data_IF_406652865700
#
_entry.id   IF_406652865700
#
_cell.length_a   1.000
_cell.length_b   1.000
_cell.length_c   1.000
_cell.angle_alpha   90.00
_cell.angle_beta   90.00
_cell.angle_gamma   90.00
#
_symmetry.space_group_name_H-M   'P 1'
#
loop_
_entity.id
_entity.type
_entity.pdbx_description
1 polymer ?
#
# COMPACT_ATOMS: atom_id res chain seq x y z
N UNK A 1 23.75 55.87 58.02
CA UNK A 1 23.62 54.12 57.45
C UNK A 1 24.39 54.95 55.92
N UNK A 2 25.53 54.46 56.14
CA UNK A 2 26.60 54.56 55.33
C UNK A 2 26.38 54.54 53.48
N UNK A 3 26.30 55.64 52.78
CA UNK A 3 25.83 55.31 51.29
C UNK A 3 26.73 54.69 50.09
N UNK A 4 28.13 53.69 51.08
CA UNK A 4 28.62 52.84 50.79
C UNK A 4 27.56 51.37 50.87
N UNK A 5 26.80 51.34 51.64
CA UNK A 5 26.15 49.86 52.07
C UNK A 5 24.87 50.24 51.05
N UNK A 6 24.31 50.84 51.11
CA UNK A 6 23.03 51.47 50.01
C UNK A 6 23.24 50.76 48.43
N UNK A 7 24.75 51.41 48.12
CA UNK A 7 25.80 51.10 47.01
C UNK A 7 25.83 49.85 46.61
N UNK A 8 26.37 48.98 47.42
CA UNK A 8 26.77 47.70 47.41
C UNK A 8 25.73 46.92 47.84
N UNK A 9 24.29 47.17 48.35
CA UNK A 9 22.95 46.23 48.31
C UNK A 9 22.98 46.21 47.12
N UNK A 10 23.08 47.87 46.03
CA UNK A 10 22.12 48.32 44.49
C UNK A 10 23.15 47.16 43.55
N UNK A 11 24.22 47.25 43.90
CA UNK A 11 25.30 46.46 43.26
C UNK A 11 24.83 45.12 43.07
N UNK A 12 25.09 44.02 44.02
CA UNK A 12 24.50 43.15 44.27
C UNK A 12 22.80 42.64 43.90
N UNK A 13 21.82 43.76 43.93
CA UNK A 13 20.86 43.39 43.64
C UNK A 13 21.40 43.14 41.61
N UNK A 14 21.43 44.35 40.97
CA UNK A 14 21.85 44.13 39.70
C UNK A 14 22.49 42.96 39.21
N UNK A 15 23.65 42.35 39.89
CA UNK A 15 23.95 41.32 39.34
C UNK A 15 23.19 39.33 39.29
N UNK A 16 21.91 39.53 40.70
CA UNK A 16 21.51 38.84 40.82
C UNK A 16 20.24 38.89 39.21
N UNK A 17 20.05 40.33 39.02
CA UNK A 17 18.72 40.32 38.49
C UNK A 17 19.43 39.88 36.90
N UNK A 18 20.70 40.68 36.42
CA UNK A 18 21.64 40.21 35.48
C UNK A 18 21.67 38.62 35.31
N UNK A 19 21.88 38.05 36.36
CA UNK A 19 21.94 36.39 36.05
C UNK A 19 20.98 35.53 36.05
N UNK A 20 19.88 36.11 36.89
CA UNK A 20 18.51 35.56 36.30
C UNK A 20 17.79 35.81 35.08
N UNK A 21 17.99 36.81 34.41
CA UNK A 21 18.02 37.38 33.23
C UNK A 21 18.76 36.40 32.38
N UNK A 22 19.90 36.10 32.20
CA UNK A 22 20.29 35.18 31.64
C UNK A 22 20.22 33.48 31.19
N UNK A 23 19.85 33.18 32.84
CA UNK A 23 19.13 32.11 32.85
C UNK A 23 17.65 32.13 32.16
N UNK A 24 17.04 33.06 32.50
CA UNK A 24 15.73 32.78 31.42
C UNK A 24 15.80 32.96 30.48
N UNK A 25 16.54 33.55 29.48
CA UNK A 25 16.43 33.57 28.40
C UNK A 25 17.08 32.47 27.50
N UNK A 26 18.48 31.77 28.20
CA UNK A 26 18.58 30.65 27.89
C UNK A 26 17.64 29.03 27.87
N UNK A 27 17.07 29.71 29.27
CA UNK A 27 15.58 28.24 28.99
C UNK A 27 14.70 28.80 28.54
N UNK A 28 14.66 30.18 27.57
CA UNK A 28 13.35 30.30 26.71
C UNK A 28 13.75 29.75 25.26
N UNK A 29 15.55 30.09 25.21
CA UNK A 29 16.08 29.21 23.94
C UNK A 29 16.04 27.64 24.06
N UNK A 30 16.15 27.28 25.00
CA UNK A 30 16.22 25.69 25.22
C UNK A 30 14.36 25.05 24.91
N UNK A 31 13.19 26.19 25.50
CA UNK A 31 12.42 25.25 25.26
C UNK A 31 12.03 25.91 23.76
N UNK A 32 12.29 26.84 22.77
CA UNK A 32 12.01 27.25 21.93
C UNK A 32 12.56 25.96 20.77
N UNK A 33 13.71 25.89 20.63
CA UNK A 33 14.64 24.19 20.47
C UNK A 33 14.03 23.30 20.50
N UNK A 34 13.93 22.66 22.14
CA UNK A 34 12.79 21.64 22.07
C UNK A 34 11.61 21.27 21.20
N UNK A 35 10.65 22.69 21.74
CA UNK A 35 9.36 23.01 20.88
C UNK A 35 9.69 22.88 19.41
N UNK A 36 10.37 23.26 18.87
CA UNK A 36 10.56 23.43 17.26
C UNK A 36 11.17 21.49 16.67
N UNK A 37 11.97 21.38 17.56
CA UNK A 37 12.29 19.66 17.35
C UNK A 37 11.06 19.19 17.82
N UNK A 38 10.33 18.97 18.47
CA UNK A 38 8.95 18.13 18.48
C UNK A 38 7.86 18.37 17.32
N UNK A 39 7.77 19.72 16.72
CA UNK A 39 7.09 19.68 15.49
C UNK A 39 7.33 19.42 14.59
N UNK A 40 9.29 19.77 13.97
CA UNK A 40 9.54 18.88 13.21
C UNK A 40 9.56 17.74 13.34
N UNK A 41 10.29 16.59 14.50
CA UNK A 41 9.98 15.33 14.99
C UNK A 41 8.26 14.70 14.33
N UNK A 42 7.03 15.66 14.59
CA UNK A 42 6.05 15.14 14.92
C UNK A 42 5.28 15.46 13.32
N UNK A 43 6.11 16.41 13.24
CA UNK A 43 5.70 17.10 11.79
C UNK A 43 6.15 15.94 10.37
N UNK A 44 7.13 15.71 10.39
CA UNK A 44 7.61 15.03 9.17
C UNK A 44 7.09 13.48 8.78
N UNK A 45 6.51 12.77 10.06
CA UNK A 45 5.56 11.39 9.81
C UNK A 45 4.45 12.07 9.24
N UNK A 46 3.61 13.14 9.84
CA UNK A 46 2.65 13.41 9.13
C UNK A 46 2.49 13.76 7.36
N UNK A 47 3.75 14.85 7.34
CA UNK A 47 3.86 15.17 5.86
C UNK A 47 4.49 13.76 5.15
N UNK A 48 5.02 12.99 5.34
CA UNK A 48 5.01 11.34 4.76
C UNK A 48 3.87 10.96 4.53
N UNK A 49 2.98 10.81 5.66
CA UNK A 49 1.46 10.07 5.78
C UNK A 49 0.48 10.92 4.27
N UNK A 50 0.95 11.94 4.39
CA UNK A 50 -0.14 13.03 3.66
C UNK A 50 0.61 12.93 2.02
N UNK A 51 1.76 12.96 2.34
CA UNK A 51 2.51 12.68 0.52
C UNK A 51 2.04 11.06 -0.04
N UNK A 52 1.97 9.82 0.92
CA UNK A 52 1.26 8.76 1.00
C UNK A 52 -0.32 8.90 0.20
N UNK A 53 -1.09 9.50 1.19
CA UNK A 53 -2.62 9.71 0.48
C UNK A 53 -2.47 10.17 -0.61
N UNK A 54 -1.61 11.60 -0.86
CA UNK A 54 -1.81 12.25 -2.20
C UNK A 54 -1.50 11.30 -3.51
N UNK A 55 -0.38 10.89 -3.16
CA UNK A 55 0.25 10.25 -4.54
C UNK A 55 -0.52 8.46 -4.41
N UNK A 56 -1.41 8.07 -3.94
CA UNK A 56 -2.16 6.99 -3.59
C UNK A 56 -3.67 7.15 -4.13
N UNK A 57 -3.97 8.41 -4.41
CA UNK A 57 -5.76 8.47 -4.35
C UNK A 57 -5.37 8.35 -6.38
N UNK A 58 -4.47 8.47 -7.05
CA UNK A 58 -4.27 7.75 -8.60
C UNK A 58 -4.53 6.52 -8.65
N UNK A 59 -4.05 5.69 -7.77
CA UNK A 59 -4.32 3.78 -7.59
C UNK A 59 -6.02 3.47 -7.27
N UNK A 60 -6.90 4.29 -6.47
CA UNK A 60 -8.73 4.70 -6.37
C UNK A 60 -9.19 4.62 -8.02
N UNK A 61 -8.57 4.86 -8.58
CA UNK A 61 -9.21 5.19 -10.12
C UNK A 61 -8.39 4.62 -11.00
N UNK A 62 -9.41 3.81 -12.14
CA UNK A 62 -9.18 3.22 -13.44
C UNK A 62 -9.63 3.76 -14.18
N UNK A 63 -8.78 4.16 -15.56
CA UNK A 63 -9.44 4.41 -17.17
C UNK A 63 -10.17 3.21 -17.82
N UNK A 64 -11.59 3.57 -18.26
CA UNK A 64 -12.00 2.49 -18.83
C UNK A 64 -12.67 3.10 -20.12
N UNK A 65 -12.83 2.65 -21.12
CA UNK A 65 -12.84 2.68 -22.37
C UNK A 65 -14.10 1.99 -23.14
N UNK A 66 -15.18 2.98 -23.13
CA UNK A 66 -16.68 2.50 -24.18
C UNK A 66 -16.25 1.96 -25.70
N UNK A 67 -16.43 0.10 -25.90
CA UNK A 67 -16.42 -0.17 -27.10
C UNK A 67 -17.87 -0.63 -27.27
N UNK A 68 -18.10 -0.73 -28.96
CA UNK A 68 -19.51 -1.23 -28.91
C UNK A 68 -19.33 -2.37 -29.48
N UNK A 69 -19.77 -3.49 -28.80
CA UNK A 69 -19.49 -5.34 -28.92
C UNK A 69 -20.58 -5.79 -29.49
N UNK A 70 -20.27 -6.48 -30.48
CA UNK A 70 -21.47 -7.06 -31.47
C UNK A 70 -21.65 -8.61 -30.84
N UNK A 71 -22.68 -9.13 -30.07
CA UNK A 71 -22.38 -10.63 -29.99
C UNK A 71 -22.98 -11.58 -30.33
N UNK A 72 -22.40 -12.17 -31.43
CA UNK A 72 -22.75 -13.43 -31.71
C UNK A 72 -23.61 -14.47 -31.60
N UNK A 73 -24.39 -14.93 -32.64
CA UNK A 73 -24.79 -16.22 -32.00
C UNK A 73 -24.04 -17.17 -31.90
N UNK A 74 -23.26 -17.29 -32.49
CA UNK A 74 -22.23 -18.38 -32.23
C UNK A 74 -21.37 -18.00 -31.12
N UNK A 75 -21.21 -16.51 -30.43
CA UNK A 75 -20.29 -16.66 -29.19
C UNK A 75 -21.97 -17.06 -27.86
N UNK A 76 -22.88 -17.12 -27.63
CA UNK A 76 -24.19 -17.15 -27.54
C UNK A 76 -24.31 -18.82 -27.10
N UNK A 77 -23.64 -19.62 -28.36
CA UNK A 77 -23.91 -20.88 -27.76
C UNK A 77 -22.46 -21.82 -27.03
N UNK A 78 -21.33 -21.34 -26.84
CA UNK A 78 -19.84 -21.21 -26.41
C UNK A 78 -20.02 -21.93 -25.08
N UNK A 79 -20.06 -23.10 -24.83
CA UNK A 79 -20.39 -23.68 -23.43
C UNK A 79 -18.56 -23.52 -22.55
N UNK A 80 -17.92 -24.22 -23.72
CA UNK A 80 -16.63 -24.06 -23.19
C UNK A 80 -15.56 -23.09 -22.79
N UNK A 81 -14.80 -23.07 -21.31
CA UNK A 81 -14.30 -21.95 -21.01
C UNK A 81 -13.34 -21.71 -21.85
N UNK A 82 -12.66 -22.14 -22.55
CA UNK A 82 -11.33 -22.00 -23.77
C UNK A 82 -11.88 -21.32 -24.46
N UNK A 83 -13.14 -21.81 -25.60
CA UNK A 83 -13.65 -21.26 -26.65
C UNK A 83 -14.43 -20.08 -26.26
N UNK A 84 -14.63 -19.69 -25.28
CA UNK A 84 -15.61 -18.58 -25.11
C UNK A 84 -14.40 -17.63 -24.69
N UNK A 85 -13.15 -17.71 -23.83
CA UNK A 85 -11.82 -16.86 -23.91
C UNK A 85 -12.04 -16.52 -25.52
N UNK A 86 -11.35 -17.58 -26.12
CA UNK A 86 -10.83 -17.34 -28.04
C UNK A 86 -11.89 -16.29 -28.18
N UNK A 87 -13.30 -16.40 -28.36
CA UNK A 87 -14.07 -15.66 -29.06
C UNK A 87 -14.28 -14.40 -28.55
N UNK A 88 -14.41 -14.29 -27.08
CA UNK A 88 -13.96 -13.34 -26.38
C UNK A 88 -13.06 -11.93 -27.10
N UNK A 89 -11.59 -12.57 -26.86
CA UNK A 89 -10.80 -11.83 -27.30
C UNK A 89 -11.54 -11.27 -28.76
N UNK A 90 -11.61 -12.10 -29.48
CA UNK A 90 -12.03 -12.14 -31.20
C UNK A 90 -12.86 -10.68 -31.17
N UNK A 91 -13.91 -11.05 -30.13
CA UNK A 91 -15.51 -10.01 -30.81
C UNK A 91 -14.61 -8.44 -30.20
N UNK A 92 -13.41 -8.56 -29.09
CA UNK A 92 -13.01 -6.91 -29.00
C UNK A 92 -11.75 -6.48 -29.87
N UNK A 93 -11.65 -7.20 -30.70
CA UNK A 93 -10.17 -7.44 -31.52
C UNK A 93 -11.16 -6.23 -32.82
N UNK A 94 -12.38 -7.21 -33.30
CA UNK A 94 -12.91 -6.40 -34.35
C UNK A 94 -13.89 -5.25 -33.93
N UNK A 95 -14.47 -5.23 -32.36
CA UNK A 95 -14.80 -3.90 -32.09
C UNK A 95 -13.99 -3.06 -31.91
N UNK A 96 -12.38 -3.11 -31.54
CA UNK A 96 -11.85 -1.68 -31.38
C UNK A 96 -11.03 -1.60 -32.92
N UNK A 97 -11.04 -2.51 -33.89
CA UNK A 97 -11.01 -2.28 -35.46
C UNK A 97 -12.47 -1.31 -35.97
N UNK A 98 -13.36 -1.70 -35.76
CA UNK A 98 -14.77 -0.99 -35.83
C UNK A 98 -14.64 0.51 -35.03
N UNK A 99 -13.90 1.00 -33.97
CA UNK A 99 -13.89 1.91 -33.43
C UNK A 99 -12.42 3.13 -34.11
N UNK A 100 -11.79 2.25 -33.93
CA UNK A 100 -10.43 2.91 -34.54
C UNK A 100 -9.79 2.63 -35.95
N UNK A 101 -10.86 2.50 -36.91
CA UNK A 101 -10.91 2.70 -38.54
C UNK A 101 -9.50 3.83 -38.49
N UNK A 102 -8.25 3.26 -38.99
CA UNK A 102 -7.34 4.64 -39.67
C UNK A 102 -6.00 5.01 -38.41
N UNK A 103 -5.98 4.23 -37.82
CA UNK A 103 -5.36 4.39 -36.59
C UNK A 103 -4.77 2.73 -36.75
N UNK A 104 -3.25 3.13 -36.82
CA UNK A 104 -2.26 1.91 -36.29
C UNK A 104 -1.78 1.30 -34.96
N UNK A 105 -2.41 0.53 -34.24
CA UNK A 105 -1.99 -0.50 -33.09
C UNK A 105 -1.34 -1.79 -33.10
N UNK A 106 -0.24 -1.85 -32.63
CA UNK A 106 0.22 -3.01 -32.67
C UNK A 106 -0.16 -4.26 -32.22
N UNK A 107 -0.83 -3.72 -30.70
CA UNK A 107 -1.79 -5.12 -30.13
C UNK A 107 -2.67 -4.53 -29.55
N UNK A 108 -3.72 -5.51 -29.33
CA UNK A 108 -4.85 -4.89 -28.40
C UNK A 108 -4.56 -4.38 -27.28
N UNK A 109 -3.69 -5.38 -26.56
CA UNK A 109 -3.09 -5.37 -24.58
C UNK A 109 -2.77 -3.72 -24.75
N UNK A 110 -2.55 -3.24 -26.16
CA UNK A 110 -1.77 -1.56 -25.65
C UNK A 110 -2.88 -0.90 -25.15
N UNK A 111 -4.26 -1.14 -25.57
CA UNK A 111 -5.32 0.15 -25.21
C UNK A 111 -6.25 -0.77 -24.43
N UNK A 112 -6.66 -1.79 -24.13
CA UNK A 112 -7.58 -2.73 -23.57
C UNK A 112 -6.38 -3.17 -22.34
N UNK A 113 -7.11 -3.34 -21.64
CA UNK A 113 -6.66 -4.81 -20.29
C UNK A 113 -6.17 -5.97 -20.96
N UNK A 114 -5.60 -6.99 -20.66
CA UNK A 114 -5.15 -8.52 -21.19
C UNK A 114 -6.39 -9.23 -20.65
N UNK A 115 -6.82 -8.86 -19.28
CA UNK A 115 -8.12 -9.23 -18.53
C UNK A 115 -9.64 -8.90 -18.97
N UNK A 116 -9.92 -7.69 -20.13
CA UNK A 116 -11.04 -7.33 -20.90
C UNK A 116 -11.77 -8.47 -21.14
N UNK A 117 -11.38 -9.40 -21.84
CA UNK A 117 -11.95 -10.56 -21.99
C UNK A 117 -13.24 -11.17 -20.77
N UNK A 118 -12.20 -11.28 -19.76
CA UNK A 118 -13.29 -11.83 -18.77
C UNK A 118 -14.28 -10.90 -18.56
N UNK A 119 -14.31 -9.41 -18.47
CA UNK A 119 -15.24 -8.57 -18.21
C UNK A 119 -16.03 -8.52 -19.45
N UNK A 120 -15.59 -9.28 -20.55
CA UNK A 120 -16.86 -9.32 -21.72
C UNK A 120 -17.82 -10.62 -21.20
N UNK A 121 -16.76 -11.64 -20.96
CA UNK A 121 -17.91 -12.76 -20.21
C UNK A 121 -18.43 -12.86 -19.48
N UNK A 122 -18.07 -12.35 -18.04
CA UNK A 122 -18.98 -11.65 -16.63
C UNK A 122 -19.70 -11.10 -17.27
N UNK A 123 -19.86 -9.93 -18.33
CA UNK A 123 -21.35 -9.01 -18.72
C UNK A 123 -22.22 -9.85 -19.69
N UNK A 124 -21.80 -11.14 -20.73
CA UNK A 124 -22.56 -11.84 -20.89
C UNK A 124 -23.52 -13.15 -19.90
N UNK A 125 -22.81 -13.90 -18.99
CA UNK A 125 -22.92 -14.65 -18.14
C UNK A 125 -23.62 -14.26 -17.06
N UNK A 126 -23.95 -12.62 -17.08
CA UNK A 126 -24.36 -11.63 -16.07
C UNK A 126 -26.16 -10.82 -16.87
N UNK A 127 -25.74 -10.91 -17.70
CA UNK A 127 -27.18 -9.31 -18.05
C UNK A 127 -27.63 -9.83 -19.47
N UNK A 128 -26.78 -10.70 -20.24
CA UNK A 128 -27.49 -10.70 -21.55
C UNK A 128 -27.53 -11.99 -22.08
N UNK A 129 -28.52 -12.98 -22.78
CA UNK A 129 -28.39 -14.14 -23.09
C UNK A 129 -28.57 -13.87 -24.77
N UNK A 130 -28.70 -12.97 -25.27
CA UNK A 130 -29.17 -12.97 -26.69
C UNK A 130 -28.41 -12.37 -27.41
N UNK A 131 -28.14 -12.29 -28.99
CA UNK A 131 -27.43 -11.41 -29.56
C UNK A 131 -28.20 -10.65 -29.91
N UNK A 132 -26.89 -9.36 -30.12
CA UNK A 132 -27.25 -7.94 -30.60
C UNK A 132 -26.03 -6.91 -30.00
N UNK A 133 -26.29 -5.62 -30.53
CA UNK A 133 -25.00 -4.63 -30.24
C UNK A 133 -25.36 -3.89 -28.88
N UNK A 134 -23.98 -3.94 -28.20
CA UNK A 134 -23.82 -3.46 -26.73
C UNK A 134 -23.19 -2.70 -26.40
N UNK A 135 -23.21 -1.55 -25.92
CA UNK A 135 -22.00 -0.59 -25.40
C UNK A 135 -21.58 -1.24 -23.89
N UNK A 136 -20.35 -1.36 -23.75
CA UNK A 136 -19.81 -1.99 -23.25
C UNK A 136 -18.54 -1.42 -22.39
N UNK A 137 -18.40 -1.10 -21.10
CA UNK A 137 -17.31 -0.06 -20.85
C UNK A 137 -15.86 -1.16 -20.19
N UNK A 138 -14.45 -0.97 -20.64
CA UNK A 138 -13.51 -2.24 -20.56
C UNK A 138 -12.57 -1.30 -19.93
N UNK A 139 -11.97 -1.87 -19.20
CA UNK A 139 -10.76 -1.49 -18.09
C UNK A 139 -9.38 -1.03 -19.44
N UNK A 140 -9.27 -0.35 -19.86
CA UNK A 140 -7.99 0.11 -20.28
C UNK A 140 -6.20 -0.27 -19.86
N UNK A 141 -6.04 -0.67 -21.11
CA UNK A 141 -4.43 -1.03 -20.39
C UNK A 141 -3.80 -0.47 -19.70
N UNK A 142 -2.76 -0.58 -18.82
CA UNK A 142 -1.39 -0.45 -18.11
C UNK A 142 -1.03 1.26 -19.17
N UNK A 143 -0.88 0.79 -19.52
CA UNK A 143 -0.07 2.31 -20.67
C UNK A 143 -1.04 3.61 -20.75
N UNK A 144 -2.37 3.26 -21.19
CA UNK A 144 -3.51 3.98 -21.42
C UNK A 144 -3.93 4.50 -19.70
N UNK A 145 -4.26 3.73 -18.90
CA UNK A 145 -4.43 3.96 -17.62
C UNK A 145 -3.72 5.08 -17.09
N UNK A 146 -1.68 4.87 -17.63
CA UNK A 146 -0.83 5.37 -16.94
C UNK A 146 -0.70 6.77 -17.79
N UNK A 147 -1.48 6.91 -18.92
CA UNK A 147 -1.23 8.26 -19.77
C UNK A 147 -2.31 9.01 -18.80
N UNK A 148 -3.09 8.55 -19.01
CA UNK A 148 -4.62 9.10 -18.14
C UNK A 148 -4.38 10.02 -16.61
N UNK A 149 -3.26 9.39 -16.12
CA UNK A 149 -2.62 9.86 -14.72
C UNK A 149 -1.41 10.61 -14.65
N UNK A 150 -1.17 10.94 -15.72
CA UNK A 150 0.09 11.93 -16.50
C UNK A 150 1.36 11.16 -15.61
N UNK A 151 1.37 9.99 -15.47
CA UNK A 151 2.46 9.06 -14.71
C UNK A 151 3.92 8.99 -16.00
N UNK A 152 3.12 8.98 -17.13
CA UNK A 152 3.91 8.36 -17.99
C UNK A 152 3.57 9.30 -19.74
N UNK A 153 4.63 9.42 -20.36
CA UNK A 153 4.21 10.54 -21.70
C UNK A 153 4.78 9.50 -22.70
N UNK A 154 3.50 9.01 -23.75
CA UNK A 154 4.03 8.86 -25.12
C UNK A 154 3.25 9.63 -25.89
N UNK A 155 3.91 10.16 -27.27
CA UNK A 155 3.29 10.83 -27.52
C UNK A 155 1.97 10.40 -28.54
N UNK A 156 2.32 8.74 -29.38
CA UNK A 156 1.27 8.34 -29.98
C UNK A 156 0.06 7.87 -29.25
N UNK A 157 0.18 7.05 -27.89
CA UNK A 157 -1.13 6.81 -26.83
C UNK A 157 -1.74 8.35 -26.58
N UNK A 158 -1.20 9.22 -26.46
CA UNK A 158 -1.51 10.53 -25.74
C UNK A 158 -2.39 11.48 -26.62
N UNK A 159 -2.26 11.16 -28.15
CA UNK A 159 -3.09 11.61 -29.18
C UNK A 159 -4.10 10.96 -29.50
N UNK A 160 -3.93 9.41 -29.42
CA UNK A 160 -4.91 8.43 -29.27
C UNK A 160 -6.30 8.70 -27.83
N UNK A 161 -5.25 8.91 -26.74
CA UNK A 161 -6.30 9.40 -25.36
C UNK A 161 -7.29 10.47 -25.55
N UNK A 162 -6.57 11.71 -26.19
CA UNK A 162 -7.42 13.12 -26.55
C UNK A 162 -8.42 12.41 -27.42
N UNK A 163 -8.18 11.65 -28.79
CA UNK A 163 -9.21 11.43 -29.52
C UNK A 163 -10.57 10.85 -28.71
N UNK A 164 -10.12 9.98 -28.09
CA UNK A 164 -11.23 9.02 -27.45
C UNK A 164 -11.89 9.57 -26.65
N UNK A 165 -11.15 10.72 -25.63
CA UNK A 165 -11.86 11.91 -24.68
C UNK A 165 -12.70 12.61 -25.78
N UNK A 166 -12.29 12.95 -26.67
CA UNK A 166 -13.11 14.37 -27.93
C UNK A 166 -14.41 12.85 -27.63
N UNK A 167 -14.93 12.16 -28.27
CA UNK A 167 -15.35 11.19 -28.51
C UNK A 167 -16.43 10.71 -27.31
N UNK A 168 -15.83 11.15 -26.21
CA UNK A 168 -16.82 10.70 -25.16
C UNK A 168 -16.40 9.09 -24.65
N UNK A 169 -15.63 8.53 -25.35
CA UNK A 169 -15.54 6.93 -25.10
C UNK A 169 -14.50 6.64 -23.77
N UNK A 170 -13.80 7.85 -23.34
CA UNK A 170 -13.18 7.50 -22.48
C UNK A 170 -13.86 8.26 -20.88
N UNK A 171 -13.56 7.14 -19.90
CA UNK A 171 -13.56 8.30 -18.30
C UNK A 171 -12.88 7.51 -17.39
N UNK A 172 -13.02 8.22 -15.89
CA UNK A 172 -12.29 7.61 -14.80
C UNK A 172 -13.14 6.96 -14.22
N UNK A 173 -13.33 5.45 -13.70
CA UNK A 173 -14.21 5.10 -12.50
C UNK A 173 -13.18 4.30 -11.27
N UNK A 174 -14.00 5.01 -10.59
CA UNK A 174 -13.50 4.25 -9.21
C UNK A 174 -13.28 2.94 -8.93
N UNK A 175 -11.67 2.17 -9.01
CA UNK A 175 -11.70 0.74 -9.01
C UNK A 175 -12.16 0.09 -7.87
N UNK A 176 -13.13 -0.28 -7.51
CA UNK A 176 -14.01 -1.32 -6.49
C UNK A 176 -12.66 -2.71 -6.73
N UNK A 177 -12.04 -3.51 -7.59
CA UNK A 177 -11.14 -3.83 -7.93
C UNK A 177 -10.02 -4.33 -7.28
N UNK A 178 -9.53 -2.75 -7.10
CA UNK A 178 -8.28 -2.92 -5.92
C UNK A 178 -8.68 -3.31 -4.22
N UNK A 179 -9.89 -3.13 -3.78
CA UNK A 179 -10.40 -3.75 -2.51
C UNK A 179 -10.79 -5.28 -2.69
N UNK A 180 -11.49 -5.79 -3.82
CA UNK A 180 -11.70 -7.10 -3.70
C UNK A 180 -10.67 -8.15 -4.69
N UNK A 181 -10.25 -7.82 -5.33
CA UNK A 181 -9.77 -8.85 -6.03
C UNK A 181 -7.80 -9.15 -4.83
N UNK A 182 -7.35 -10.36 -5.51
CA UNK A 182 -6.35 -10.43 -5.41
C UNK A 182 -5.39 -9.58 -6.26
N UNK A 183 -3.61 -10.47 -6.13
CA UNK A 183 -2.57 -9.83 -6.71
C UNK A 183 -3.23 -10.39 -8.45
N UNK A 184 -2.09 -9.53 -9.19
CA UNK A 184 -2.59 -9.96 -10.51
C UNK A 184 -1.07 -9.31 -10.83
N UNK A 185 -1.15 -10.03 -12.34
CA UNK A 185 0.41 -9.69 -12.91
C UNK A 185 0.15 -8.23 -14.04
N UNK A 186 -1.31 -8.16 -14.38
CA UNK A 186 -1.78 -6.59 -14.80
C UNK A 186 -1.96 -5.83 -13.54
N UNK A 187 -1.27 -4.19 -13.98
CA UNK A 187 -1.21 -3.70 -12.18
C UNK A 187 -2.83 -2.81 -12.58
N UNK A 188 -3.81 -3.02 -13.46
CA UNK A 188 -4.98 -1.78 -13.39
C UNK A 188 -5.73 -3.01 -12.55
N UNK A 189 -5.57 -4.30 -12.82
CA UNK A 189 -6.30 -5.51 -11.94
C UNK A 189 -5.76 -5.77 -10.77
N UNK A 190 -4.94 -5.63 -10.12
CA UNK A 190 -4.30 -5.86 -9.05
C UNK A 190 -4.81 -4.93 -8.32
N UNK A 191 -5.52 -6.24 -7.35
CA UNK A 191 -5.53 -5.95 -5.67
C UNK A 191 -4.85 -6.17 -4.41
N UNK A 192 -5.33 -5.56 -3.25
CA UNK A 192 -5.32 -5.63 -1.99
C UNK A 192 -5.54 -7.04 -1.25
N UNK A 193 -6.93 -7.20 -1.42
CA UNK A 193 -7.63 -8.46 -0.65
C UNK A 193 -6.70 -9.46 -0.22
N UNK A 194 -5.89 -10.18 -1.12
CA UNK A 194 -4.85 -11.20 -0.58
C UNK A 194 -3.77 -11.31 0.30
N UNK A 195 -3.30 -9.50 0.17
CA UNK A 195 -2.29 -9.32 0.86
C UNK A 195 -2.65 -9.27 2.16
N UNK A 196 -3.76 -7.98 2.15
CA UNK A 196 -4.39 -7.92 3.56
C UNK A 196 -4.99 -9.27 4.71
N UNK A 197 -5.89 -10.27 3.76
CA UNK A 197 -5.94 -11.32 4.39
C UNK A 197 -4.73 -12.39 4.72
N UNK A 198 -3.77 -11.95 4.18
CA UNK A 198 -2.79 -12.95 4.48
C UNK A 198 -2.00 -12.44 5.78
N UNK A 199 -1.93 -11.12 5.71
CA UNK A 199 -1.15 -10.21 7.40
C UNK A 199 -2.15 -10.67 8.38
N UNK A 200 -3.43 -10.39 8.06
CA UNK A 200 -4.62 -10.88 9.11
C UNK A 200 -4.29 -12.18 9.45
N UNK A 201 -4.17 -13.12 8.96
CA UNK A 201 -4.10 -14.37 9.37
C UNK A 201 -2.51 -14.66 9.36
N UNK A 202 -1.01 -14.35 9.17
CA UNK A 202 -0.09 -13.59 10.08
C UNK A 202 -0.40 -13.38 11.58
N UNK A 203 -1.03 -12.29 11.52
CA UNK A 203 -1.41 -11.52 13.03
C UNK A 203 -1.60 -12.46 13.83
N UNK A 204 -3.30 -13.42 13.60
CA UNK A 204 -3.80 -13.84 13.99
C UNK A 204 -3.08 -15.27 14.32
N UNK A 205 -2.34 -15.73 13.81
CA UNK A 205 -1.75 -16.97 14.07
C UNK A 205 -0.79 -16.25 15.22
N UNK A 206 0.30 -15.55 15.19
CA UNK A 206 1.08 -14.84 16.12
C UNK A 206 0.13 -14.75 17.45
N UNK A 207 -0.73 -14.00 17.27
CA UNK A 207 -1.30 -14.20 18.55
C UNK A 207 -1.98 -15.10 19.29
N UNK A 208 -2.28 -16.19 18.32
CA UNK A 208 -3.04 -16.98 19.06
C UNK A 208 -2.01 -18.35 19.69
N UNK A 209 -0.96 -18.06 19.48
CA UNK A 209 0.26 -18.67 19.83
C UNK A 209 1.23 -17.96 20.56
N UNK A 210 1.30 -16.58 20.33
CA UNK A 210 2.27 -15.57 21.32
C UNK A 210 1.56 -15.43 22.69
N UNK A 211 0.35 -15.30 22.55
CA UNK A 211 -0.07 -14.68 23.89
C UNK A 211 -0.64 -15.64 25.11
N UNK A 212 -1.05 -16.94 24.73
CA UNK A 212 -1.27 -18.01 25.33
C UNK A 212 0.30 -18.48 26.47
N UNK A 213 1.17 -18.22 25.13
CA UNK A 213 2.51 -18.80 25.97
C UNK A 213 2.83 -17.79 26.76
N UNK A 214 2.61 -15.94 26.61
CA UNK A 214 3.43 -15.26 27.10
C UNK A 214 2.56 -14.99 28.13
N UNK A 215 1.66 -15.11 28.28
CA UNK A 215 0.72 -15.23 29.94
C UNK A 215 1.38 -16.40 30.65
N UNK A 216 1.02 -17.41 29.91
CA UNK A 216 1.31 -19.06 31.12
C UNK A 216 2.85 -18.56 31.34
N UNK A 217 3.43 -17.95 30.76
CA UNK A 217 5.08 -18.09 30.89
C UNK A 217 5.14 -16.56 32.16
N UNK A 218 4.69 -15.49 32.01
CA UNK A 218 4.48 -14.64 32.83
C UNK A 218 4.02 -15.22 34.46
N UNK A 219 2.89 -15.97 34.15
CA UNK A 219 2.25 -16.17 35.31
C UNK A 219 3.29 -17.40 36.48
N UNK A 220 3.94 -18.32 35.48
CA UNK A 220 5.10 -19.38 35.63
C UNK A 220 5.85 -18.58 36.56
N UNK A 221 6.38 -17.55 35.73
CA UNK A 221 7.55 -16.96 36.05
C UNK A 221 7.24 -16.06 37.84
N UNK A 222 6.33 -15.23 37.77
CA UNK A 222 6.13 -14.82 38.89
C UNK A 222 5.39 -15.56 40.22
N UNK A 223 4.46 -16.22 40.24
CA UNK A 223 4.24 -17.38 41.15
C UNK A 223 4.73 -18.41 41.10
N UNK A 224 5.39 -19.07 40.25
CA UNK A 224 5.87 -20.57 40.60
C UNK A 224 7.77 -21.02 41.18
N UNK A 225 8.30 -19.43 40.49
CA UNK A 225 9.52 -19.62 40.64
C UNK A 225 10.50 -19.19 41.92
N UNK A 226 10.66 -19.28 42.24
CA UNK A 226 11.61 -18.56 43.68
C UNK A 226 12.33 -18.00 43.19
N UNK A 227 12.73 -16.32 44.04
CA UNK A 227 13.09 -15.19 44.06
C UNK A 227 14.53 -15.46 43.86
N UNK A 228 15.16 -16.11 44.65
CA UNK A 228 16.92 -16.43 45.14
C UNK A 228 16.97 -17.44 44.12
N UNK A 229 16.46 -18.32 43.13
CA UNK A 229 16.90 -19.47 42.45
C UNK A 229 17.81 -18.96 40.89
N UNK A 230 19.44 -19.75 41.06
CA UNK A 230 19.72 -19.37 39.73
C UNK A 230 19.00 -19.06 38.31
N UNK A 231 18.58 -20.28 38.50
CA UNK A 231 17.15 -20.82 37.30
C UNK A 231 16.60 -19.77 36.65
N UNK A 232 15.84 -18.70 37.76
CA UNK A 232 14.77 -17.58 37.91
C UNK A 232 15.65 -16.39 37.44
N UNK A 233 17.33 -16.36 37.82
CA UNK A 233 17.72 -15.44 37.78
C UNK A 233 18.76 -15.76 35.81
N UNK A 234 18.59 -16.68 35.07
CA UNK A 234 19.08 -16.74 33.77
C UNK A 234 17.93 -16.50 33.06
N UNK A 235 16.97 -17.01 33.58
CA UNK A 235 15.68 -16.70 32.61
C UNK A 235 15.37 -15.33 32.29
N UNK A 236 15.15 -14.88 33.87
CA UNK A 236 15.23 -12.97 34.17
C UNK A 236 15.72 -12.06 32.82
N UNK A 237 17.58 -12.53 32.88
CA UNK A 237 18.29 -11.70 32.08
C UNK A 237 18.22 -12.27 30.93
N UNK A 238 17.87 -13.80 30.52
CA UNK A 238 17.36 -13.96 29.04
C UNK A 238 16.22 -12.94 28.12
N UNK A 239 15.15 -13.45 29.19
CA UNK A 239 14.23 -12.07 28.80
C UNK A 239 14.10 -10.76 28.46
N UNK A 240 15.27 -10.08 29.26
CA UNK A 240 16.05 -8.87 29.22
C UNK A 240 16.67 -8.56 27.74
N UNK A 241 17.22 -9.66 28.11
CA UNK A 241 18.25 -9.47 26.60
C UNK A 241 17.03 -9.40 25.44
N UNK A 242 16.65 -10.77 25.44
CA UNK A 242 15.52 -10.51 24.07
C UNK A 242 14.80 -9.40 23.95
N UNK A 243 14.14 -9.33 24.65
CA UNK A 243 13.30 -7.67 24.55
C UNK A 243 14.16 -6.71 24.27
N UNK A 244 15.50 -6.54 24.61
CA UNK A 244 16.36 -5.52 24.26
C UNK A 244 16.93 -5.44 22.81
N UNK A 245 16.55 -6.47 21.89
CA UNK A 245 17.19 -6.74 20.62
C UNK A 245 16.40 -6.30 19.52
N UNK A 246 16.99 -5.44 18.70
CA UNK A 246 16.16 -4.68 17.62
C UNK A 246 15.78 -5.96 16.68
N UNK A 247 14.06 -5.69 16.43
CA UNK A 247 13.44 -6.83 15.75
C UNK A 247 14.23 -7.04 14.37
N UNK A 248 14.99 -6.18 13.72
CA UNK A 248 15.44 -6.78 12.30
C UNK A 248 16.59 -8.10 12.79
N UNK A 249 17.50 -7.77 13.98
CA UNK A 249 18.07 -9.10 13.76
C UNK A 249 17.46 -10.28 13.90
N UNK A 250 16.42 -10.77 14.93
CA UNK A 250 15.14 -11.67 14.53
C UNK A 250 14.97 -11.90 13.70
N UNK A 251 14.71 -10.90 12.45
CA UNK A 251 14.50 -11.23 11.04
C UNK A 251 15.63 -11.84 10.39
N UNK A 252 16.39 -11.44 9.99
CA UNK A 252 17.97 -11.81 9.65
C UNK A 252 18.38 -13.31 9.91
N UNK A 253 18.03 -13.49 11.49
CA UNK A 253 18.63 -14.90 12.03
C UNK A 253 17.65 -15.85 11.90
N UNK A 254 16.20 -15.81 11.44
CA UNK A 254 15.09 -16.62 11.20
C UNK A 254 15.44 -16.62 9.78
N UNK A 255 15.49 -15.85 8.98
CA UNK A 255 15.63 -16.08 7.55
C UNK A 255 17.33 -17.32 6.98
N UNK A 256 18.13 -16.74 8.18
CA UNK A 256 19.35 -17.83 8.00
C UNK A 256 18.86 -19.35 8.46
N UNK A 257 18.20 -19.31 9.52
CA UNK A 257 17.81 -20.93 10.37
C UNK A 257 16.86 -21.02 9.09
N UNK A 258 16.63 -20.87 8.36
CA UNK A 258 15.06 -21.36 7.59
C UNK A 258 16.06 -21.56 5.91
N UNK A 259 16.52 -21.01 5.36
CA UNK A 259 17.16 -21.23 4.12
C UNK A 259 18.61 -21.54 4.42
N UNK A 260 19.46 -20.84 5.13
CA UNK A 260 21.14 -21.87 5.40
C UNK A 260 20.81 -22.99 5.76
N UNK A 261 20.44 -23.03 7.13
CA UNK A 261 20.49 -24.26 8.40
C UNK A 261 19.49 -25.40 7.47
N UNK A 262 18.34 -24.92 7.59
CA UNK A 262 17.19 -26.20 7.53
C UNK A 262 17.19 -26.16 5.88
N UNK A 263 17.78 -25.60 4.61
CA UNK A 263 17.94 -25.54 3.48
C UNK A 263 15.99 -25.16 3.10
N UNK A 264 15.21 -24.50 3.45
CA UNK A 264 13.91 -25.01 2.51
C UNK A 264 13.81 -24.06 1.53
N UNK A 265 13.76 -24.43 0.31
CA UNK A 265 13.45 -23.42 -0.91
C UNK A 265 12.70 -22.06 -0.79
N UNK A 266 13.28 -21.13 -1.23
CA UNK A 266 12.78 -20.07 -1.36
C UNK A 266 11.24 -19.82 -2.13
N UNK A 267 10.28 -19.30 -1.92
CA UNK A 267 8.72 -20.02 -2.26
C UNK A 267 8.01 -20.70 -1.32
N UNK A 268 8.72 -21.71 -0.66
CA UNK A 268 7.70 -22.21 0.66
C UNK A 268 6.90 -22.02 1.59
N UNK A 269 5.44 -21.66 1.85
CA UNK A 269 4.61 -20.83 2.62
C UNK A 269 5.26 -21.03 3.72
N UNK A 270 6.19 -21.51 4.55
CA UNK A 270 6.90 -20.89 5.70
C UNK A 270 7.72 -20.20 5.79
N UNK A 271 8.14 -19.87 4.25
CA UNK A 271 9.91 -18.53 4.07
C UNK A 271 9.35 -17.48 3.31
N UNK A 272 7.88 -17.41 2.41
CA UNK A 272 7.72 -17.02 1.61
C UNK A 272 7.76 -16.99 0.28
#
# INVERSE_FOLDING_TARGET
MSIKTKFLKLLQSRRVHARIRRKNKRNRTLYFCSLATLIVSLGCPVCILLSILINSYSALTVTEILLPVEITADFALADNPSDLRYKSIDLLNDSLRKVFKGTDFRSNDEILSRNSYKELENFFRGKVKHSGEYEIWFTASSIINSINKDRYFNGHYAELLSWLKEKGRVKKFFNKSLFLKSDSREPENAGILGAFIGSLMTIMVCLALALPIGIMSGIYLHEFMPKNSIITSIVEVSINNLAAVPSIIFGVVGLTLYLGIFGLPRSSPLVG
#
